data_IF_178776318309
#
_entry.id   IF_178776318309
#
_cell.length_a   1.000
_cell.length_b   1.000
_cell.length_c   1.000
_cell.angle_alpha   90.00
_cell.angle_beta   90.00
_cell.angle_gamma   90.00
#
_symmetry.space_group_name_H-M   'P 1'
#
loop_
_entity.id
_entity.type
_entity.pdbx_description
1 polymer ?
#
# COMPACT_ATOMS: atom_id res chain seq x y z
N UNK A 1 0.09 3.60 12.96
CA UNK A 1 1.52 4.28 13.07
C UNK A 1 1.97 5.43 12.12
N UNK A 2 2.54 6.34 12.33
CA UNK A 2 2.88 7.48 11.78
C UNK A 2 3.81 8.11 12.62
N UNK A 3 5.19 8.03 11.77
CA UNK A 3 6.66 8.59 12.27
C UNK A 3 7.35 10.26 11.66
N UNK A 4 6.93 10.63 11.97
CA UNK A 4 8.11 12.31 11.24
C UNK A 4 9.28 12.11 11.70
N UNK A 5 9.92 12.12 10.54
CA UNK A 5 11.63 12.22 10.77
C UNK A 5 12.52 13.69 10.90
N UNK A 6 12.97 13.56 12.01
CA UNK A 6 14.12 14.62 12.14
C UNK A 6 14.89 15.22 11.21
N UNK A 7 14.65 14.70 9.88
CA UNK A 7 15.86 15.03 9.00
C UNK A 7 14.74 14.94 7.51
N UNK A 8 15.19 15.70 6.57
CA UNK A 8 14.98 15.98 5.17
C UNK A 8 15.51 14.62 4.47
N UNK A 9 14.38 13.84 3.77
CA UNK A 9 14.93 12.94 2.64
C UNK A 9 14.26 11.63 3.21
N UNK A 10 15.10 10.68 2.46
CA UNK A 10 14.48 9.61 2.87
C UNK A 10 14.42 8.90 3.75
N UNK A 11 13.76 7.80 4.47
CA UNK A 11 13.61 6.79 5.70
C UNK A 11 14.94 6.07 5.21
N UNK A 12 15.91 5.65 6.10
CA UNK A 12 17.03 4.83 6.09
C UNK A 12 16.16 3.39 6.63
N UNK A 13 17.61 2.06 6.31
CA UNK A 13 16.92 1.11 6.44
C UNK A 13 16.46 0.74 8.37
N UNK A 14 17.21 1.19 9.33
CA UNK A 14 17.22 1.25 10.39
C UNK A 14 15.65 2.09 10.84
N UNK A 15 15.34 2.69 10.50
CA UNK A 15 13.91 3.64 10.92
C UNK A 15 12.69 2.74 10.06
N UNK A 16 12.93 2.21 9.20
CA UNK A 16 11.75 1.68 8.87
C UNK A 16 11.90 -0.39 9.78
N UNK A 17 12.78 -0.71 9.71
CA UNK A 17 12.60 -1.55 10.91
C UNK A 17 11.83 -1.51 12.26
N UNK A 18 12.54 -0.37 12.59
CA UNK A 18 11.72 0.29 13.98
C UNK A 18 10.03 0.36 14.09
N UNK A 19 10.11 1.49 12.70
CA UNK A 19 8.36 1.39 12.31
C UNK A 19 8.07 -0.23 12.24
N UNK A 20 8.53 -0.95 11.81
CA UNK A 20 8.05 -2.48 11.36
C UNK A 20 7.99 -3.66 12.99
N UNK A 21 8.94 -2.82 13.57
CA UNK A 21 9.38 -3.66 15.06
C UNK A 21 7.64 -3.09 16.03
N UNK A 22 7.66 -1.47 15.92
CA UNK A 22 6.72 -0.85 16.51
C UNK A 22 5.49 -1.60 16.17
N UNK A 23 4.88 -1.81 14.87
CA UNK A 23 4.13 -2.59 14.33
C UNK A 23 3.50 -3.90 14.61
N UNK A 24 4.59 -4.55 15.27
CA UNK A 24 4.60 -6.10 15.74
C UNK A 24 4.50 -6.10 17.08
N UNK A 25 4.65 -4.90 17.78
CA UNK A 25 4.56 -4.84 19.37
C UNK A 25 3.09 -4.54 19.43
N UNK A 26 2.08 -3.87 18.78
CA UNK A 26 0.86 -3.84 18.60
C UNK A 26 0.14 -4.99 18.22
N UNK A 27 0.51 -4.99 16.47
CA UNK A 27 -0.76 -5.93 15.98
C UNK A 27 -0.03 -7.63 15.44
N UNK A 28 1.14 -7.83 15.72
CA UNK A 28 1.90 -8.74 15.56
C UNK A 28 1.94 -8.73 13.81
N UNK A 29 3.21 -9.38 13.60
CA UNK A 29 3.57 -9.52 12.43
C UNK A 29 1.80 -10.73 11.47
N UNK A 30 1.94 -11.63 12.24
CA UNK A 30 0.80 -13.04 11.54
C UNK A 30 -0.23 -12.25 10.82
N UNK A 31 -0.37 -10.45 11.76
CA UNK A 31 -1.55 -9.98 10.60
C UNK A 31 -1.18 -9.22 8.97
N UNK A 32 0.22 -9.13 9.05
CA UNK A 32 0.65 -8.42 7.73
C UNK A 32 0.49 -9.69 6.75
N UNK A 33 -0.91 -9.47 5.79
CA UNK A 33 -1.11 -10.44 4.62
C UNK A 33 0.07 -9.99 3.46
N UNK A 34 0.30 -8.86 3.44
CA UNK A 34 1.74 -8.53 2.75
C UNK A 34 1.86 -7.05 2.95
N UNK A 35 3.31 -7.03 2.56
CA UNK A 35 4.16 -5.52 2.46
C UNK A 35 4.15 -5.69 0.88
N UNK A 36 3.59 -3.97 0.54
CA UNK A 36 4.18 -3.71 -0.79
C UNK A 36 4.40 -2.28 -0.86
N UNK A 37 6.12 -2.12 -1.65
CA UNK A 37 6.80 -1.13 -1.28
C UNK A 37 7.05 -0.74 -2.52
N UNK A 38 7.99 0.53 -2.75
CA UNK A 38 8.46 0.79 -4.08
C UNK A 38 9.94 0.92 -4.06
N UNK A 39 11.15 1.02 -5.16
CA UNK A 39 12.33 0.80 -5.29
C UNK A 39 12.89 1.64 -4.00
N UNK A 40 12.86 2.71 -3.37
CA UNK A 40 13.40 2.82 -1.90
C UNK A 40 13.65 1.98 -0.76
N UNK A 41 13.07 0.90 -0.71
CA UNK A 41 12.91 -0.18 0.09
C UNK A 41 13.82 -1.49 -0.23
N UNK A 42 14.81 -0.71 -0.30
CA UNK A 42 16.27 -2.29 -0.50
C UNK A 42 17.21 -1.97 0.42
N UNK A 43 17.98 -3.08 0.11
CA UNK A 43 19.51 -3.53 1.03
C UNK A 43 18.58 -4.71 1.92
N UNK A 44 20.39 -5.52 2.40
CA UNK A 44 20.06 -6.91 2.82
C UNK A 44 19.61 -6.83 4.12
N UNK A 45 19.66 -5.93 4.88
CA UNK A 45 19.30 -6.39 6.24
C UNK A 45 17.35 -6.07 6.45
N UNK A 46 17.53 -5.52 4.95
CA UNK A 46 16.01 -5.38 5.14
C UNK A 46 15.00 -6.46 4.32
N UNK A 47 15.06 -7.17 3.52
CA UNK A 47 15.18 -8.63 3.11
C UNK A 47 15.41 -9.79 4.11
N UNK A 48 16.41 -9.59 4.94
CA UNK A 48 16.67 -10.27 5.84
C UNK A 48 15.79 -10.46 7.31
N UNK A 49 15.09 -9.00 7.50
CA UNK A 49 14.38 -9.23 8.59
C UNK A 49 12.95 -9.25 7.92
N UNK A 50 12.73 -9.11 7.01
CA UNK A 50 11.08 -9.46 6.41
C UNK A 50 10.99 -10.91 6.40
N UNK A 51 11.94 -12.02 6.13
CA UNK A 51 12.48 -12.94 5.61
C UNK A 51 12.06 -13.93 7.60
N UNK A 52 12.94 -13.47 8.39
CA UNK A 52 13.11 -13.62 9.73
C UNK A 52 11.44 -13.76 10.14
N UNK A 53 11.25 -12.40 9.84
CA UNK A 53 9.63 -12.40 10.64
C UNK A 53 8.32 -13.07 9.75
N UNK A 54 8.83 -13.37 8.88
CA UNK A 54 7.92 -14.14 7.72
C UNK A 54 6.96 -13.55 7.06
N UNK A 55 7.46 -11.66 7.05
CA UNK A 55 5.86 -11.35 6.41
C UNK A 55 6.47 -11.30 5.11
N UNK A 56 5.45 -11.44 4.29
CA UNK A 56 4.83 -11.55 3.09
C UNK A 56 5.81 -10.39 2.24
N UNK A 57 6.19 -9.98 1.19
CA UNK A 57 6.46 -8.97 0.48
C UNK A 57 6.31 -8.84 -0.99
N UNK A 58 5.95 -7.80 -1.55
CA UNK A 58 5.97 -7.51 -2.87
C UNK A 58 6.52 -6.04 -3.26
N UNK A 59 7.99 -6.05 -3.67
CA UNK A 59 8.80 -4.43 -3.53
C UNK A 59 9.30 -4.69 -5.04
N UNK A 60 9.47 -3.05 -5.53
CA UNK A 60 9.42 -2.94 -6.60
C UNK A 60 11.23 -2.63 -6.72
N UNK A 61 12.01 -3.56 -7.66
CA UNK A 61 13.61 -2.87 -7.83
C UNK A 61 13.71 -1.95 -8.66
N UNK A 62 15.01 -1.47 -9.09
CA UNK A 62 15.49 -0.91 -9.58
C UNK A 62 15.94 -1.04 -10.89
N UNK A 63 15.86 -1.06 -12.10
CA UNK A 63 16.48 -1.55 -13.27
C UNK A 63 17.86 -1.81 -12.61
N UNK A 64 19.15 -1.10 -12.34
CA UNK A 64 20.05 -0.94 -12.21
C UNK A 64 20.75 -1.81 -10.88
N UNK A 65 19.56 -2.58 -9.94
CA UNK A 65 19.99 -3.03 -8.70
C UNK A 65 20.25 -4.42 -9.11
N UNK A 66 21.62 -4.71 -8.36
CA UNK A 66 22.92 -5.86 -8.89
C UNK A 66 22.46 -6.73 -7.95
N UNK A 67 22.53 -7.80 -8.60
CA UNK A 67 22.28 -9.11 -7.79
C UNK A 67 23.41 -10.11 -8.16
N UNK A 68 23.74 -10.80 -7.03
CA UNK A 68 25.27 -11.88 -6.96
C UNK A 68 24.78 -12.69 -8.11
N UNK A 69 25.51 -12.92 -9.20
CA UNK A 69 24.84 -14.21 -10.16
C UNK A 69 26.19 -14.76 -11.22
N UNK A 70 26.47 -15.84 -10.71
CA UNK A 70 27.63 -16.53 -10.12
C UNK A 70 29.00 -15.62 -9.88
N UNK A 71 30.28 -15.34 -10.55
CA UNK A 71 31.40 -14.91 -10.26
C UNK A 71 31.54 -13.35 -10.15
N UNK A 72 30.28 -13.03 -10.82
CA UNK A 72 30.29 -10.99 -10.89
C UNK A 72 29.09 -11.00 -10.94
N UNK A 73 28.29 -9.64 -10.01
CA UNK A 73 26.84 -9.62 -10.21
C UNK A 73 26.74 -8.31 -11.62
N UNK A 74 25.35 -9.51 -11.83
CA UNK A 74 24.43 -8.52 -12.83
C UNK A 74 23.47 -7.39 -12.61
N UNK A 75 23.40 -6.62 -12.96
CA UNK A 75 22.33 -6.11 -13.02
C UNK A 75 21.05 -6.67 -13.59
N UNK A 76 19.95 -6.49 -12.56
CA UNK A 76 18.91 -7.25 -12.60
C UNK A 76 17.87 -6.80 -13.81
N UNK A 77 17.86 -5.86 -14.45
CA UNK A 77 17.40 -5.54 -15.73
C UNK A 77 18.02 -6.33 -17.47
N UNK A 78 19.08 -6.88 -17.22
CA UNK A 78 19.96 -8.31 -17.48
C UNK A 78 19.15 -9.10 -17.54
N UNK A 79 18.26 -9.41 -17.04
CA UNK A 79 17.52 -10.46 -16.86
C UNK A 79 16.00 -10.48 -17.43
N UNK A 80 15.46 -9.59 -17.79
CA UNK A 80 14.07 -9.21 -18.65
C UNK A 80 13.89 -8.15 -19.84
N UNK A 81 15.60 -7.69 -19.98
CA UNK A 81 15.89 -7.05 -21.11
C UNK A 81 15.09 -7.16 -22.87
N UNK A 82 14.80 -8.49 -22.82
CA UNK A 82 14.09 -9.06 -23.73
C UNK A 82 12.53 -8.99 -24.23
N UNK A 83 12.45 -8.80 -22.73
CA UNK A 83 10.76 -8.74 -22.72
C UNK A 83 10.05 -7.47 -23.30
N UNK A 84 9.32 -7.66 -24.46
CA UNK A 84 8.34 -7.18 -25.10
C UNK A 84 6.81 -6.34 -23.93
N UNK A 85 6.21 -5.37 -24.81
CA UNK A 85 4.30 -5.19 -24.11
C UNK A 85 4.07 -6.11 -24.13
N UNK A 86 3.15 -6.50 -23.08
CA UNK A 86 2.44 -7.92 -22.79
C UNK A 86 3.02 -9.28 -22.21
N UNK A 87 4.35 -9.14 -22.45
CA UNK A 87 5.53 -10.15 -22.14
C UNK A 87 5.58 -9.81 -20.38
N UNK A 88 5.51 -11.23 -19.96
CA UNK A 88 5.60 -11.13 -18.08
C UNK A 88 7.07 -12.37 -18.41
N UNK A 89 7.89 -12.30 -17.21
CA UNK A 89 8.59 -13.50 -16.51
C UNK A 89 9.23 -13.54 -15.51
N UNK A 90 9.23 -14.65 -14.96
CA UNK A 90 9.40 -15.29 -13.73
C UNK A 90 10.89 -15.77 -13.69
N UNK A 91 11.56 -14.91 -12.47
CA UNK A 91 13.48 -15.65 -12.21
C UNK A 91 12.94 -16.26 -10.61
N UNK A 92 13.15 -17.09 -10.69
CA UNK A 92 13.86 -17.49 -8.86
C UNK A 92 14.98 -17.59 -8.70
N UNK A 93 15.26 -17.31 -7.62
CA UNK A 93 17.28 -17.02 -7.09
C UNK A 93 16.79 -17.31 -5.40
N UNK A 94 17.75 -17.54 -4.95
CA UNK A 94 18.33 -18.01 -3.58
C UNK A 94 19.13 -16.66 -2.82
N UNK A 95 18.61 -16.02 -2.15
CA UNK A 95 19.14 -14.49 -1.80
C UNK A 95 18.61 -14.22 0.07
N UNK A 96 19.69 -13.50 0.55
CA UNK A 96 18.99 -13.00 1.76
C UNK A 96 18.41 -14.08 2.77
N UNK A 97 19.05 -15.39 2.42
CA UNK A 97 18.84 -16.69 3.80
C UNK A 97 17.32 -16.62 2.66
N UNK A 98 16.69 -16.85 1.71
CA UNK A 98 15.42 -17.81 1.23
C UNK A 98 15.75 -17.84 -0.07
N UNK A 99 14.66 -18.12 -0.61
CA UNK A 99 14.20 -18.21 -2.70
C UNK A 99 13.43 -16.95 -2.19
N UNK A 100 13.85 -16.18 -3.31
CA UNK A 100 13.01 -14.86 -3.87
C UNK A 100 12.42 -14.96 -5.56
N UNK A 101 11.92 -14.59 -5.80
CA UNK A 101 11.02 -14.67 -7.18
C UNK A 101 11.37 -13.06 -7.75
N UNK A 102 11.73 -12.66 -9.08
CA UNK A 102 11.33 -11.84 -9.64
C UNK A 102 10.82 -11.71 -10.84
N UNK A 103 9.66 -10.79 -10.79
CA UNK A 103 8.20 -11.11 -11.66
C UNK A 103 8.78 -9.80 -12.89
N UNK A 104 8.73 -9.47 -13.87
CA UNK A 104 9.23 -8.18 -15.13
C UNK A 104 8.62 -8.68 -15.96
N UNK A 105 8.06 -7.55 -16.04
CA UNK A 105 6.76 -7.44 -17.54
C UNK A 105 7.43 -5.51 -18.05
N UNK A 106 7.05 -5.30 -18.86
CA UNK A 106 7.48 -3.73 -20.04
C UNK A 106 5.97 -3.43 -19.74
N UNK A 107 6.18 -2.40 -19.29
CA UNK A 107 4.61 -1.22 -19.68
C UNK A 107 4.45 -0.31 -20.70
N UNK A 108 3.11 -0.17 -21.12
CA UNK A 108 3.03 0.48 -22.39
C UNK A 108 3.99 1.41 -23.03
N UNK A 109 4.19 2.53 -21.81
CA UNK A 109 5.26 3.06 -22.46
C UNK A 109 6.83 2.82 -22.69
N UNK A 110 6.93 1.66 -22.32
CA UNK A 110 8.53 1.13 -22.22
C UNK A 110 9.08 1.01 -21.51
N UNK A 111 8.40 1.11 -20.30
CA UNK A 111 9.36 1.24 -18.40
C UNK A 111 9.43 0.07 -18.55
N UNK A 112 10.71 -0.62 -18.13
CA UNK A 112 10.51 -1.88 -17.26
C UNK A 112 10.23 -1.94 -16.01
N UNK A 113 9.10 -2.75 -15.47
CA UNK A 113 8.81 -3.08 -14.26
C UNK A 113 9.00 -4.11 -13.41
N UNK A 114 9.66 -4.17 -12.27
CA UNK A 114 10.78 -5.82 -11.92
C UNK A 114 9.79 -6.02 -10.33
N UNK A 115 9.00 -6.95 -10.02
CA UNK A 115 9.12 -6.87 -8.70
C UNK A 115 9.28 -8.43 -7.93
N UNK A 116 10.37 -7.98 -6.71
CA UNK A 116 10.89 -8.84 -6.28
C UNK A 116 9.80 -9.36 -4.56
N UNK A 117 9.53 -11.11 -4.61
CA UNK A 117 8.80 -11.17 -3.25
C UNK A 117 9.44 -12.54 -2.83
N UNK A 118 8.93 -12.88 -2.24
CA UNK A 118 9.36 -13.67 -1.22
C UNK A 118 8.18 -15.33 -1.48
N UNK A 119 7.16 -14.42 -1.68
CA UNK A 119 6.31 -15.60 -2.79
C UNK A 119 6.15 -15.93 -3.50
N UNK A 120 5.91 -17.77 -3.32
CA UNK A 120 5.90 -18.37 -4.55
C UNK A 120 4.40 -18.32 -5.86
N UNK A 121 4.66 -17.73 -6.27
CA UNK A 121 3.07 -16.86 -7.20
C UNK A 121 3.80 -17.59 -8.97
N UNK A 122 2.87 -17.25 -9.64
CA UNK A 122 3.15 -17.20 -11.34
C UNK A 122 3.19 -15.02 -11.52
N UNK A 123 4.19 -14.90 -12.48
CA UNK A 123 4.02 -13.91 -12.81
C UNK A 123 3.55 -13.20 -12.93
N UNK A 124 2.35 -12.98 -13.70
CA UNK A 124 1.22 -12.59 -13.34
C UNK A 124 0.34 -12.10 -12.23
N UNK A 125 0.36 -13.22 -11.29
CA UNK A 125 -0.05 -12.75 -10.18
C UNK A 125 0.84 -11.95 -9.51
N UNK A 126 2.05 -11.55 -9.46
CA UNK A 126 3.12 -10.80 -8.74
C UNK A 126 2.94 -9.63 -9.04
N UNK A 127 3.16 -9.37 -9.99
CA UNK A 127 2.28 -8.16 -10.98
C UNK A 127 0.98 -7.43 -10.70
N UNK A 128 -0.11 -8.39 -10.48
CA UNK A 128 -1.27 -8.10 -10.14
C UNK A 128 -1.68 -8.05 -9.19
N UNK A 129 -0.91 -8.10 -8.10
CA UNK A 129 -1.00 -8.33 -6.35
C UNK A 129 0.11 -6.85 -6.46
N UNK A 130 1.49 -6.47 -6.86
CA UNK A 130 1.52 -4.88 -6.84
C UNK A 130 1.19 -4.23 -7.32
N UNK A 131 -0.15 -3.82 -8.21
CA UNK A 131 -1.00 -3.07 -8.77
C UNK A 131 -1.64 -2.40 -7.60
N UNK A 132 -2.20 -4.02 -6.64
CA UNK A 132 -3.08 -3.08 -5.25
C UNK A 132 -1.94 -1.84 -4.67
N UNK A 133 -0.65 -1.84 -4.65
CA UNK A 133 0.05 -0.76 -4.16
C UNK A 133 -0.38 0.98 -4.18
N UNK A 134 -0.68 0.57 -5.92
CA UNK A 134 -1.81 1.82 -5.87
C UNK A 134 -3.06 2.57 -5.32
N UNK A 135 -3.70 2.09 -4.29
CA UNK A 135 -4.81 2.43 -3.48
C UNK A 135 -3.78 3.28 -2.51
N UNK A 136 -2.65 3.17 -2.11
CA UNK A 136 -1.96 3.93 -1.17
C UNK A 136 -2.07 5.62 -1.90
N UNK A 137 -1.85 5.75 -3.25
CA UNK A 137 -1.74 6.92 -3.84
C UNK A 137 -2.83 7.16 -4.21
N UNK A 138 -3.94 6.67 -4.53
CA UNK A 138 -5.10 7.02 -4.54
C UNK A 138 -5.76 7.51 -2.69
N UNK A 139 -5.43 6.84 -1.94
CA UNK A 139 -5.76 7.33 -0.52
C UNK A 139 -4.83 8.91 0.02
N UNK A 140 -3.37 8.85 -0.54
CA UNK A 140 -2.80 10.17 -0.32
C UNK A 140 -3.39 11.44 -1.45
N UNK A 141 -3.95 11.17 -2.41
CA UNK A 141 -4.67 11.95 -3.68
C UNK A 141 -5.64 12.89 -2.39
N UNK A 142 -6.52 11.50 -2.00
CA UNK A 142 -7.68 11.67 -1.20
C UNK A 142 -7.92 12.95 -0.13
N UNK A 143 -6.58 12.52 0.89
CA UNK A 143 -5.84 13.46 1.62
C UNK A 143 -5.67 14.80 1.09
N UNK A 144 -4.91 14.69 -0.02
CA UNK A 144 -4.14 16.01 -0.29
C UNK A 144 -4.78 17.14 -0.96
N UNK A 145 -5.39 16.55 -1.95
CA UNK A 145 -5.98 17.51 -3.14
C UNK A 145 -7.70 17.25 -3.76
N UNK A 146 -8.01 16.33 -3.33
CA UNK A 146 -9.42 15.77 -4.12
C UNK A 146 -10.27 15.35 -2.82
N UNK A 147 -10.35 15.82 -1.32
CA UNK A 147 -10.74 15.55 -0.21
C UNK A 147 -10.00 16.82 1.01
N UNK A 148 -9.93 16.30 1.30
CA UNK A 148 -9.45 17.40 2.83
C UNK A 148 -8.44 18.39 2.60
N UNK A 149 -7.52 18.29 1.64
CA UNK A 149 -7.05 19.42 1.62
C UNK A 149 -6.09 19.99 2.85
N UNK A 150 -5.83 18.82 3.50
CA UNK A 150 -4.14 19.12 4.61
C UNK A 150 -3.45 19.82 4.24
N UNK A 151 -3.18 19.70 3.19
CA UNK A 151 -1.54 20.76 2.92
C UNK A 151 -2.14 21.89 3.34
N UNK A 152 -3.31 22.49 2.76
CA UNK A 152 -3.55 23.67 3.14
C UNK A 152 -3.83 24.49 4.23
N UNK A 153 -3.61 23.33 5.43
CA UNK A 153 -3.84 23.70 7.09
C UNK A 153 -2.76 24.75 7.70
N UNK A 154 -1.99 25.22 6.76
CA UNK A 154 -0.72 25.91 7.68
C UNK A 154 0.08 25.36 8.63
N UNK A 155 -0.33 24.18 9.02
CA UNK A 155 -0.38 23.83 10.47
C UNK A 155 1.10 23.19 10.55
N UNK A 156 2.11 23.79 11.61
CA UNK A 156 3.57 24.20 11.68
C UNK A 156 3.81 23.00 12.50
N UNK A 157 3.30 22.73 13.69
CA UNK A 157 3.39 21.78 14.49
C UNK A 157 3.11 20.29 14.44
N UNK A 158 4.38 19.19 14.53
CA UNK A 158 4.24 18.15 14.19
C UNK A 158 3.30 17.38 14.96
N UNK A 159 3.35 17.27 15.97
CA UNK A 159 2.05 16.93 16.95
C UNK A 159 1.04 16.89 16.51
N UNK A 160 0.20 18.46 16.11
CA UNK A 160 -1.01 18.47 15.52
C UNK A 160 -1.35 18.08 13.98
N UNK A 161 -0.24 17.99 13.15
CA UNK A 161 -0.02 16.91 12.41
C UNK A 161 -0.53 16.09 12.46
N UNK A 162 0.29 14.84 13.33
CA UNK A 162 0.11 13.90 13.33
C UNK A 162 -1.83 13.40 13.69
N UNK A 163 -2.14 14.45 14.93
CA UNK A 163 -3.33 14.45 15.72
C UNK A 163 -4.06 14.44 13.99
N UNK A 164 -3.97 15.84 13.63
CA UNK A 164 -5.06 15.69 12.18
C UNK A 164 -5.08 14.61 11.04
N UNK A 165 -3.54 14.28 11.07
CA UNK A 165 -3.79 12.55 10.06
C UNK A 165 -4.26 11.41 10.46
N UNK A 166 -4.28 11.67 11.94
CA UNK A 166 -5.51 10.00 12.65
C UNK A 166 -6.97 10.49 13.17
N UNK A 167 -6.86 11.44 12.79
CA UNK A 167 -8.78 12.32 12.43
C UNK A 167 -9.33 12.18 11.10
N UNK A 168 -8.23 12.39 10.02
CA UNK A 168 -8.67 12.34 8.73
C UNK A 168 -8.73 10.54 8.42
N UNK A 169 -7.85 9.95 8.78
CA UNK A 169 -8.00 8.74 8.61
C UNK A 169 -8.95 7.66 9.14
N UNK A 170 -9.19 8.45 10.41
CA UNK A 170 -10.72 7.82 11.19
C UNK A 170 -11.79 7.99 10.11
N UNK A 171 -11.67 9.44 9.99
CA UNK A 171 -12.85 9.92 8.65
C UNK A 171 -13.03 9.37 7.50
N UNK A 172 -11.54 8.94 7.01
CA UNK A 172 -11.95 8.11 5.53
C UNK A 172 -12.19 6.87 5.94
N UNK A 173 -11.77 6.57 6.69
CA UNK A 173 -12.53 4.76 7.41
C UNK A 173 -13.48 4.91 7.25
N UNK A 174 -14.44 5.44 8.08
CA UNK A 174 -16.03 5.82 8.25
C UNK A 174 -16.70 6.15 6.77
N UNK A 175 -15.67 7.06 6.13
CA UNK A 175 -16.99 7.15 4.75
C UNK A 175 -16.36 5.78 3.48
N UNK A 176 -15.33 5.59 4.10
CA UNK A 176 -15.17 4.22 3.08
C UNK A 176 -15.79 2.92 3.50
N UNK A 177 -16.19 2.34 4.82
CA UNK A 177 -17.30 1.47 5.01
C UNK A 177 -18.98 2.12 4.76
N UNK A 178 -19.09 2.62 5.18
CA UNK A 178 -20.41 3.39 4.76
C UNK A 178 -20.40 3.41 3.02
N UNK A 179 -19.58 3.75 2.13
CA UNK A 179 -19.42 3.79 0.77
C UNK A 179 -19.59 2.45 0.40
N UNK A 180 -18.96 1.55 0.54
CA UNK A 180 -19.37 0.38 0.61
C UNK A 180 -20.23 -0.90 0.57
N UNK A 181 -21.13 -0.33 1.99
CA UNK A 181 -22.91 -0.80 1.68
C UNK A 181 -23.35 0.05 0.92
N UNK A 182 -23.12 0.69 0.14
CA UNK A 182 -24.15 1.50 -1.02
C UNK A 182 -23.92 1.18 -2.19
N UNK A 183 -24.73 0.83 -3.07
CA UNK A 183 -24.73 1.30 -4.21
C UNK A 183 -24.31 2.37 -5.33
N UNK A 184 -23.35 2.10 -5.82
CA UNK A 184 -23.11 3.44 -6.67
C UNK A 184 -23.45 3.24 -8.47
N UNK A 185 -24.13 4.54 -8.36
CA UNK A 185 -24.80 4.72 -9.82
C UNK A 185 -23.78 4.36 -11.06
N UNK A 186 -23.90 3.61 -12.03
CA UNK A 186 -23.14 3.17 -13.18
C UNK A 186 -22.85 4.64 -13.91
N UNK A 187 -22.03 5.01 -14.65
CA UNK A 187 -21.99 6.35 -15.68
C UNK A 187 -21.54 5.34 -16.92
N UNK A 188 -22.68 4.99 -17.66
CA UNK A 188 -22.76 4.62 -19.05
C UNK A 188 -21.61 5.21 -20.18
N UNK A 189 -21.39 6.47 -20.34
CA UNK A 189 -20.83 7.12 -21.04
C UNK A 189 -19.33 7.19 -20.88
N UNK A 190 -18.66 6.65 -19.85
CA UNK A 190 -16.77 6.26 -19.70
C UNK A 190 -16.85 4.84 -19.28
N UNK A 191 -18.18 4.40 -18.66
CA UNK A 191 -18.14 2.80 -18.86
C UNK A 191 -17.00 2.50 -17.28
N UNK A 192 -17.95 3.50 -16.27
CA UNK A 192 -17.06 3.45 -14.67
C UNK A 192 -18.42 3.56 -14.10
N UNK A 193 -18.06 3.29 -12.98
CA UNK A 193 -19.21 4.22 -11.85
C UNK A 193 -19.05 5.38 -11.50
N UNK A 194 -19.49 6.32 -11.33
CA UNK A 194 -20.37 7.57 -11.00
C UNK A 194 -19.10 8.40 -10.25
N UNK A 195 -19.46 7.86 -9.32
CA UNK A 195 -18.33 8.04 -8.29
C UNK A 195 -17.36 7.37 -7.59
N UNK A 196 -16.57 7.78 -6.98
CA UNK A 196 -15.45 6.67 -5.97
C UNK A 196 -16.20 6.10 -4.75
N UNK A 197 -16.22 4.95 -4.18
CA UNK A 197 -16.71 4.35 -2.92
C UNK A 197 -16.49 5.18 -1.73
N UNK A 198 -15.25 6.02 -1.87
CA UNK A 198 -15.07 6.84 -0.50
C UNK A 198 -16.18 8.11 -0.60
N UNK A 199 -16.51 8.53 -1.90
CA UNK A 199 -17.18 9.89 -2.32
C UNK A 199 -18.43 9.54 -1.63
N UNK A 200 -18.81 8.40 -2.62
CA UNK A 200 -20.54 7.89 -2.10
C UNK A 200 -20.38 7.78 -0.93
N UNK A 201 -19.72 7.37 0.23
CA UNK A 201 -19.64 7.20 1.62
C UNK A 201 -19.77 8.27 2.34
N UNK A 202 -19.15 9.98 1.55
CA UNK A 202 -19.17 10.68 2.38
C UNK A 202 -20.40 11.50 1.68
N UNK A 203 -21.36 10.79 0.54
CA UNK A 203 -22.63 11.76 0.49
C UNK A 203 -23.62 10.97 1.65
N UNK A 204 -23.62 9.51 1.55
CA UNK A 204 -23.77 9.32 2.54
C UNK A 204 -24.12 9.58 3.56
N UNK A 205 -22.51 9.97 4.57
CA UNK A 205 -22.60 10.25 5.49
C UNK A 205 -23.13 11.95 6.08
N UNK A 206 -22.94 12.46 4.90
CA UNK A 206 -23.93 14.15 5.18
C UNK A 206 -25.23 14.06 5.07
N UNK A 207 -25.84 12.64 4.38
CA UNK A 207 -27.59 12.17 4.49
C UNK A 207 -27.59 12.16 5.99
N UNK A 208 -27.55 11.05 6.71
CA UNK A 208 -27.31 10.62 7.89
C UNK A 208 -27.25 11.96 8.81
N UNK A 209 -26.40 12.77 8.68
CA UNK A 209 -25.87 13.93 10.13
C UNK A 209 -26.96 14.95 9.64
N UNK A 210 -27.60 15.08 8.58
CA UNK A 210 -28.95 15.76 8.04
C UNK A 210 -29.72 15.85 8.63
N UNK A 211 -30.01 14.55 9.19
CA UNK A 211 -31.07 13.75 9.49
C UNK A 211 -31.36 13.38 10.76
N UNK A 212 -29.97 12.92 11.73
CA UNK A 212 -29.91 12.45 12.95
C UNK A 212 -28.50 12.93 13.25
N UNK A 213 -28.12 13.26 14.32
CA UNK A 213 -26.68 12.85 14.33
C UNK A 213 -26.48 12.17 15.74
N UNK A 214 -27.52 11.29 16.47
CA UNK A 214 -27.51 10.16 17.01
C UNK A 214 -27.64 8.61 16.19
N UNK A 215 -28.19 8.84 15.25
CA UNK A 215 -28.28 7.86 14.03
C UNK A 215 -27.12 7.89 13.13
N UNK A 216 -26.20 8.93 12.96
CA UNK A 216 -25.01 8.98 12.14
C UNK A 216 -23.98 8.40 13.46
N UNK A 217 -24.16 8.67 14.55
CA UNK A 217 -23.08 8.08 15.41
C UNK A 217 -23.32 6.49 15.54
N UNK A 218 -24.83 6.28 15.94
CA UNK A 218 -25.07 4.55 15.85
C UNK A 218 -24.42 3.53 14.92
N UNK A 219 -24.68 4.45 13.55
CA UNK A 219 -24.21 3.67 12.19
C UNK A 219 -22.60 3.34 12.25
N UNK A 220 -21.94 4.76 12.84
CA UNK A 220 -20.74 4.55 12.38
C UNK A 220 -20.31 3.32 13.68
N UNK A 221 -20.49 3.24 14.90
CA UNK A 221 -20.55 2.34 15.96
C UNK A 221 -20.98 0.93 15.42
N UNK A 222 -21.29 0.45 14.70
CA UNK A 222 -21.81 -0.40 13.79
C UNK A 222 -21.26 -1.21 13.21
N UNK A 223 -20.42 -0.30 12.09
CA UNK A 223 -19.79 -0.65 11.20
C UNK A 223 -18.39 -0.35 11.72
N UNK A 224 -17.71 -0.25 12.86
CA UNK A 224 -16.44 -0.03 13.57
C UNK A 224 -16.61 -1.57 14.00
N UNK A 225 -17.80 -1.98 15.04
CA UNK A 225 -17.74 -3.50 15.04
C UNK A 225 -17.73 -4.65 14.20
N UNK A 226 -18.52 -4.17 13.23
CA UNK A 226 -18.46 -5.16 12.05
C UNK A 226 -17.17 -5.88 11.48
N UNK A 227 -16.46 -4.41 10.99
CA UNK A 227 -15.14 -4.31 10.40
C UNK A 227 -14.16 -4.72 11.76
N UNK A 228 -14.29 -4.94 12.92
CA UNK A 228 -13.72 -5.29 14.18
C UNK A 228 -13.84 -7.15 13.65
N UNK A 229 -14.86 -7.48 13.50
CA UNK A 229 -15.05 -8.91 13.30
C UNK A 229 -14.85 -9.51 11.95
N UNK A 230 -14.61 -8.72 11.00
CA UNK A 230 -14.29 -9.22 9.87
C UNK A 230 -12.56 -8.95 9.71
N UNK A 231 -11.92 -8.36 10.37
CA UNK A 231 -10.40 -8.76 10.63
C UNK A 231 -9.75 -9.71 11.26
N UNK A 232 -10.44 -10.13 12.27
CA UNK A 232 -10.28 -10.82 13.43
C UNK A 232 -10.81 -12.51 12.89
N UNK A 233 -11.29 -12.10 11.73
CA UNK A 233 -11.63 -13.56 11.27
C UNK A 233 -10.37 -14.22 10.27
N UNK A 234 -9.50 -14.88 10.80
CA UNK A 234 -8.21 -15.58 9.98
C UNK A 234 -7.20 -16.04 10.73
#
# INVERSE_FOLDING_TARGET
MFVELDKAGNSNTAERLDLLNQFDEIFGFHRIKSLMADREFVGENWFKALYKNKVPYFIRMKDNTLLPWGKEPIHIKRLFHHLTYNQTRLVEKDMYGSTVYFAGTRAKAGDLVIIMTNQKLSASKILSKYRERWSIEELFRKLKTSGFHWENTHMTKSARLISLLIILGLGMLIAFLIGQDHPIPWKKTLSCPLYSVFKQGLIQFHFLLAHSLPKAIETILNLLESAKCSLFKN
#
